data_IF_455395848583
#
_entry.id   IF_455395848583
#
_cell.length_a   1.000
_cell.length_b   1.000
_cell.length_c   1.000
_cell.angle_alpha   90.00
_cell.angle_beta   90.00
_cell.angle_gamma   90.00
#
_symmetry.space_group_name_H-M   'P 1'
#
loop_
_entity.id
_entity.type
_entity.pdbx_description
1 polymer ?
#
# COMPACT_ATOMS: atom_id res chain seq x y z
N UNK A 1 41.86 50.48 1.22
CA UNK A 1 40.68 50.05 0.75
C UNK A 1 40.42 49.09 -0.02
N UNK A 2 41.22 47.85 0.88
CA UNK A 2 40.93 46.48 0.09
C UNK A 2 39.76 45.53 0.85
N UNK A 3 40.04 45.66 2.10
CA UNK A 3 38.61 44.84 2.58
C UNK A 3 37.32 44.91 2.61
N UNK A 4 36.75 45.99 2.55
CA UNK A 4 35.27 46.21 2.34
C UNK A 4 34.62 45.43 0.94
N UNK A 5 35.83 45.38 0.12
CA UNK A 5 35.12 44.93 -1.18
C UNK A 5 34.52 43.15 -0.84
N UNK A 6 35.73 42.48 -0.25
CA UNK A 6 35.61 41.26 0.03
C UNK A 6 34.84 40.44 1.13
N UNK A 7 34.32 41.71 1.78
CA UNK A 7 32.95 41.03 2.83
C UNK A 7 31.59 41.44 1.63
N UNK A 8 31.68 42.38 0.80
CA UNK A 8 30.63 42.49 0.09
C UNK A 8 30.43 41.75 -1.04
N UNK A 9 31.69 40.89 -1.27
CA UNK A 9 31.55 40.04 -2.72
C UNK A 9 30.80 38.54 -1.76
N UNK A 10 31.52 38.76 -0.12
CA UNK A 10 30.79 37.15 0.48
C UNK A 10 29.19 37.51 0.50
N UNK A 11 29.06 38.46 1.11
CA UNK A 11 27.66 38.97 1.62
C UNK A 11 27.00 38.52 0.36
N UNK A 12 27.39 38.64 -1.06
CA UNK A 12 26.24 39.29 -2.26
C UNK A 12 26.28 37.21 -2.75
N UNK A 13 27.54 36.31 -2.25
CA UNK A 13 27.03 35.17 -2.46
C UNK A 13 26.47 34.57 -1.66
N UNK A 14 26.68 34.86 -0.11
CA UNK A 14 25.80 34.04 0.82
C UNK A 14 24.40 34.41 0.57
N UNK A 15 23.84 35.95 0.32
CA UNK A 15 22.66 36.27 -0.03
C UNK A 15 22.11 35.31 -1.29
N UNK A 16 22.96 34.82 -2.06
CA UNK A 16 22.23 34.34 -3.25
C UNK A 16 21.82 32.79 -3.14
N UNK A 17 23.06 32.37 -2.34
CA UNK A 17 22.88 30.56 -1.93
C UNK A 17 21.31 30.12 -1.66
N UNK A 18 20.62 30.80 -0.20
CA UNK A 18 19.71 30.65 0.03
C UNK A 18 18.61 30.36 -1.40
N UNK A 19 18.81 31.47 -1.95
CA UNK A 19 17.70 31.69 -2.85
C UNK A 19 17.89 30.73 -4.36
N UNK A 20 19.31 30.11 -4.24
CA UNK A 20 19.68 29.13 -5.50
C UNK A 20 19.17 27.82 -4.90
N UNK A 21 19.29 27.64 -3.75
CA UNK A 21 19.13 26.20 -2.84
C UNK A 21 17.68 25.88 -2.87
N UNK A 22 16.27 27.62 -2.63
CA UNK A 22 15.31 26.94 -2.14
C UNK A 22 14.49 27.31 -3.85
N UNK A 23 15.42 27.46 -5.00
CA UNK A 23 14.85 27.82 -6.42
C UNK A 23 14.76 26.05 -6.54
N UNK A 24 15.99 25.55 -6.42
CA UNK A 24 16.26 24.00 -6.62
C UNK A 24 15.44 22.97 -5.93
N UNK A 25 14.86 23.24 -4.54
CA UNK A 25 13.85 22.60 -3.54
C UNK A 25 12.61 23.20 -4.23
N UNK A 26 12.34 23.93 -5.08
CA UNK A 26 10.85 24.30 -5.36
C UNK A 26 10.55 23.66 -6.81
N UNK A 27 11.86 23.61 -7.77
CA UNK A 27 11.70 22.63 -9.16
C UNK A 27 11.69 21.22 -8.81
N UNK A 28 12.42 21.39 -7.62
CA UNK A 28 12.23 19.18 -7.50
C UNK A 28 10.68 19.03 -6.96
N UNK A 29 10.26 19.83 -6.14
CA UNK A 29 8.83 19.34 -5.47
C UNK A 29 7.71 19.86 -6.96
N UNK A 30 7.68 20.63 -7.74
CA UNK A 30 7.35 21.06 -8.68
C UNK A 30 7.45 19.61 -9.96
N UNK A 31 8.54 18.98 -10.17
CA UNK A 31 9.07 17.89 -10.68
C UNK A 31 8.31 16.41 -9.93
N UNK A 32 8.84 16.29 -8.66
CA UNK A 32 7.88 15.42 -7.75
C UNK A 32 6.34 15.26 -8.07
N UNK A 33 5.78 16.52 -8.24
CA UNK A 33 4.01 17.14 -8.52
C UNK A 33 3.54 16.56 -10.01
N UNK A 34 4.91 16.78 -10.72
CA UNK A 34 4.43 16.12 -12.22
C UNK A 34 4.51 14.61 -12.32
N UNK A 35 5.60 14.22 -11.42
CA UNK A 35 5.62 13.12 -11.68
C UNK A 35 4.60 11.68 -11.19
N UNK A 36 3.98 12.51 -10.32
CA UNK A 36 2.75 11.61 -9.89
C UNK A 36 1.49 11.74 -10.41
N UNK A 37 1.21 12.64 -11.36
CA UNK A 37 0.29 12.93 -12.22
C UNK A 37 1.04 12.42 -13.67
N UNK A 38 1.89 12.33 -13.96
CA UNK A 38 2.75 10.63 -15.40
C UNK A 38 2.52 9.57 -14.76
N UNK A 39 2.42 9.40 -13.65
CA UNK A 39 2.56 7.55 -12.84
C UNK A 39 1.09 6.92 -14.01
N UNK A 40 1.59 5.82 -14.70
CA UNK A 40 1.10 4.91 -15.68
C UNK A 40 0.61 4.03 -14.85
N UNK A 41 0.20 3.89 -13.15
CA UNK A 41 0.25 3.05 -12.37
C UNK A 41 -1.05 3.84 -11.36
N UNK A 42 -1.66 2.91 -11.63
CA UNK A 42 -2.88 2.98 -10.15
C UNK A 42 -2.90 2.03 -9.22
N UNK A 43 -3.70 2.48 -8.04
CA UNK A 43 -3.47 1.69 -6.82
C UNK A 43 -4.95 1.61 -6.47
N UNK A 44 -5.26 0.44 -6.61
CA UNK A 44 -6.79 -0.04 -6.27
C UNK A 44 -6.74 -0.46 -4.73
N UNK A 45 -7.54 -0.15 -3.79
CA UNK A 45 -7.95 -0.47 -2.20
C UNK A 45 -9.26 -1.05 -2.17
N UNK A 46 -9.02 -2.12 -1.76
CA UNK A 46 -9.72 -3.26 -1.35
C UNK A 46 -9.92 -3.41 0.33
N UNK A 47 -10.85 -3.20 0.61
CA UNK A 47 -11.09 -2.95 2.29
C UNK A 47 -11.65 -3.85 2.72
N UNK A 48 -11.35 -4.92 3.98
CA UNK A 48 -11.85 -5.87 4.61
C UNK A 48 -13.47 -5.66 4.90
N UNK A 49 -13.55 -4.70 5.20
CA UNK A 49 -15.10 -4.24 5.23
C UNK A 49 -15.71 -3.38 4.01
N UNK A 50 -17.22 -2.86 3.56
CA UNK A 50 -17.80 -2.00 2.57
C UNK A 50 -18.74 -1.97 3.24
N UNK A 51 -19.61 -0.80 4.20
CA UNK A 51 -19.58 -0.33 4.70
C UNK A 51 -20.11 -1.24 6.21
N UNK A 52 -21.43 -2.43 6.03
CA UNK A 52 -21.43 -3.00 7.58
C UNK A 52 -21.04 -4.52 7.14
N UNK A 53 -21.14 -5.18 5.48
CA UNK A 53 -20.43 -6.35 5.67
C UNK A 53 -18.66 -6.54 4.92
N UNK A 54 -18.51 -7.73 5.28
CA UNK A 54 -17.13 -7.75 4.61
C UNK A 54 -17.19 -8.09 3.12
N UNK A 55 -16.24 -7.38 2.59
CA UNK A 55 -15.81 -7.21 1.28
C UNK A 55 -15.35 -8.67 0.49
N UNK A 56 -16.60 -8.85 -0.33
CA UNK A 56 -16.12 -10.61 -1.18
C UNK A 56 -14.97 -10.51 -1.56
N UNK A 57 -14.45 -9.16 -2.11
CA UNK A 57 -13.75 -8.82 -2.83
C UNK A 57 -12.43 -9.28 -2.17
N UNK A 58 -12.02 -8.66 -1.29
CA UNK A 58 -11.91 -9.10 0.15
C UNK A 58 -11.13 -10.18 0.25
N UNK A 59 -12.26 -10.94 0.47
CA UNK A 59 -12.15 -12.72 1.22
C UNK A 59 -11.83 -13.19 0.14
N UNK A 60 -12.09 -13.04 -1.51
CA UNK A 60 -11.80 -13.93 -2.53
C UNK A 60 -10.25 -13.63 -2.74
N UNK A 61 -9.79 -12.42 -2.61
CA UNK A 61 -8.61 -11.97 -2.89
C UNK A 61 -7.15 -12.76 -1.21
N UNK A 62 -8.05 -12.48 -0.69
CA UNK A 62 -7.07 -13.25 0.95
C UNK A 62 -7.14 -14.80 0.39
N UNK A 63 -8.04 -15.75 -0.03
CA UNK A 63 -8.02 -16.90 -0.11
C UNK A 63 -6.80 -17.47 -1.27
N UNK A 64 -7.63 -16.16 -2.75
CA UNK A 64 -6.76 -16.88 -3.59
C UNK A 64 -4.80 -16.36 -3.48
N UNK A 65 -4.41 -15.57 -2.89
CA UNK A 65 -3.06 -14.93 -2.72
C UNK A 65 -2.48 -15.45 -1.72
N UNK A 66 -3.46 -16.52 -0.38
CA UNK A 66 -2.89 -17.54 0.62
C UNK A 66 -2.36 -18.45 -0.41
N UNK A 67 -3.43 -19.56 -1.50
CA UNK A 67 -3.18 -20.19 -1.67
C UNK A 67 -2.14 -20.31 -2.81
N UNK A 68 -2.44 -19.78 -4.29
CA UNK A 68 -1.69 -19.51 -5.19
C UNK A 68 -0.55 -18.96 -5.76
N UNK A 69 0.02 -18.41 -5.15
CA UNK A 69 1.03 -16.99 -4.77
C UNK A 69 2.22 -17.76 -3.45
N UNK A 70 1.83 -18.75 -3.31
CA UNK A 70 2.63 -19.67 -2.18
C UNK A 70 3.97 -20.46 -2.81
N UNK A 71 5.55 -20.13 -2.37
CA UNK A 71 5.79 -20.65 -2.12
C UNK A 71 7.56 -20.12 -1.29
N UNK A 72 8.16 -19.04 -2.25
CA UNK A 72 9.46 -19.02 -2.04
C UNK A 72 10.15 -17.82 -0.73
N UNK A 73 9.10 -16.57 -0.47
CA UNK A 73 9.86 -15.98 0.74
C UNK A 73 8.33 -15.20 1.95
N UNK A 74 7.70 -16.56 1.91
CA UNK A 74 6.65 -15.34 2.57
C UNK A 74 6.88 -16.34 3.70
N UNK A 75 6.05 -14.56 5.14
CA UNK A 75 6.38 -14.72 6.59
C UNK A 75 4.81 -15.27 6.81
N UNK A 76 4.48 -16.09 7.66
CA UNK A 76 3.17 -16.93 7.81
C UNK A 76 2.88 -16.31 9.57
N UNK A 77 1.65 -15.85 9.64
CA UNK A 77 1.45 -15.80 10.95
C UNK A 77 0.30 -17.00 11.80
N UNK A 78 0.24 -17.78 12.32
CA UNK A 78 -0.08 -18.77 12.87
C UNK A 78 -0.88 -18.41 13.76
N UNK A 79 -2.58 -18.67 14.76
CA UNK A 79 -3.13 -18.02 15.19
C UNK A 79 -3.84 -19.44 15.83
N UNK A 80 -4.04 -19.29 17.19
CA UNK A 80 -5.08 -20.37 17.94
C UNK A 80 -5.87 -19.87 18.70
N UNK A 81 -7.28 -19.51 18.69
CA UNK A 81 -8.36 -18.94 19.50
C UNK A 81 -9.11 -20.37 20.62
N UNK A 82 -8.64 -20.12 22.10
CA UNK A 82 -9.56 -21.07 22.71
C UNK A 82 -10.94 -21.41 22.27
N UNK A 83 -11.67 -20.50 21.56
CA UNK A 83 -12.85 -21.28 21.11
C UNK A 83 -13.24 -22.20 19.91
N UNK A 84 -11.97 -22.06 19.20
CA UNK A 84 -11.52 -22.77 17.85
C UNK A 84 -10.83 -24.23 18.38
N UNK A 85 -11.20 -25.49 19.11
CA UNK A 85 -10.80 -26.47 19.26
C UNK A 85 -9.83 -27.14 18.84
N UNK A 86 -9.90 -27.10 17.55
CA UNK A 86 -9.01 -27.94 16.86
C UNK A 86 -9.03 -27.10 14.98
N UNK A 87 -8.79 -25.73 14.91
CA UNK A 87 -7.99 -25.56 14.01
C UNK A 87 -6.72 -24.29 14.57
N UNK A 88 -5.86 -24.20 13.17
CA UNK A 88 -4.97 -23.65 13.34
C UNK A 88 -4.87 -22.23 12.21
N UNK A 89 -5.50 -21.39 12.73
CA UNK A 89 -5.53 -20.17 12.01
C UNK A 89 -3.89 -19.90 11.02
N UNK A 90 -4.01 -20.14 9.94
CA UNK A 90 -2.75 -19.88 9.39
C UNK A 90 -3.27 -18.69 8.17
N UNK A 91 -2.71 -16.98 8.56
CA UNK A 91 -2.72 -16.15 8.11
C UNK A 91 -1.03 -15.80 7.20
N UNK A 92 -1.41 -14.93 6.27
CA UNK A 92 0.00 -14.28 5.64
C UNK A 92 1.00 -13.29 6.69
N UNK A 93 1.82 -12.82 6.77
CA UNK A 93 2.68 -12.00 7.20
C UNK A 93 1.94 -10.29 6.96
N UNK A 94 1.14 -9.86 7.47
CA UNK A 94 0.87 -8.16 6.98
C UNK A 94 2.06 -7.29 6.81
N UNK A 95 1.52 -6.59 5.40
CA UNK A 95 2.83 -5.76 4.98
C UNK A 95 3.56 -6.89 3.57
N UNK A 96 3.33 -7.78 3.45
CA UNK A 96 4.16 -8.90 2.40
C UNK A 96 3.46 -7.88 0.85
N UNK A 97 4.53 -7.94 -0.20
CA UNK A 97 4.29 -7.62 -1.28
C UNK A 97 4.31 -8.42 -2.42
N UNK A 98 3.15 -9.04 -2.82
CA UNK A 98 3.23 -9.93 -3.57
C UNK A 98 3.02 -9.78 -5.27
N UNK A 99 4.03 -10.17 -6.19
CA UNK A 99 3.99 -9.75 -7.31
C UNK A 99 3.40 -11.01 -8.42
N UNK A 100 2.75 -10.65 -9.30
CA UNK A 100 1.48 -11.51 -9.96
C UNK A 100 1.94 -11.21 -11.37
N UNK A 101 1.76 -12.23 -12.12
CA UNK A 101 1.49 -11.67 -14.22
C UNK A 101 0.53 -12.67 -13.92
N UNK A 102 -0.88 -12.18 -14.55
CA UNK A 102 -1.68 -13.27 -15.34
C UNK A 102 -2.01 -12.52 -16.81
N UNK A 103 -1.90 -13.63 -17.78
CA UNK A 103 -2.23 -13.20 -18.91
C UNK A 103 -1.28 -12.14 -19.41
N UNK A 104 0.01 -11.79 -18.91
CA UNK A 104 1.06 -11.09 -19.83
C UNK A 104 1.07 -9.48 -18.79
N UNK A 105 -0.39 -9.45 -17.96
CA UNK A 105 -0.47 -7.96 -17.21
C UNK A 105 0.24 -8.45 -16.08
N UNK A 106 1.23 -7.76 -15.58
CA UNK A 106 1.77 -7.39 -14.06
C UNK A 106 0.96 -6.58 -13.31
N UNK A 107 0.60 -7.54 -11.87
CA UNK A 107 0.26 -6.69 -10.77
C UNK A 107 0.78 -6.78 -9.43
N UNK A 108 0.59 -6.08 -8.46
CA UNK A 108 1.34 -6.11 -7.26
C UNK A 108 0.01 -5.90 -6.10
N UNK A 109 0.56 -7.00 -5.53
CA UNK A 109 -0.78 -7.15 -4.21
C UNK A 109 0.00 -6.63 -3.03
N UNK A 110 -0.47 -6.04 -2.18
CA UNK A 110 0.14 -5.27 -1.00
C UNK A 110 -0.59 -5.86 0.29
N UNK A 111 -0.61 -6.23 1.30
CA UNK A 111 -1.56 -6.74 2.36
C UNK A 111 -1.18 -5.86 3.45
N UNK A 112 -2.34 -4.83 3.74
CA UNK A 112 -2.04 -3.70 4.65
C UNK A 112 -2.81 -3.87 6.11
N UNK A 113 -2.51 -4.14 6.86
CA UNK A 113 -2.72 -4.00 8.71
C UNK A 113 -2.73 -2.51 9.16
N UNK A 114 -3.53 -1.93 9.69
CA UNK A 114 -3.65 -0.59 10.74
C UNK A 114 -4.14 -1.06 11.60
N UNK A 115 -3.45 -0.43 12.78
CA UNK A 115 -3.86 -0.56 14.44
C UNK A 115 -4.52 0.77 14.56
N UNK A 116 -6.01 0.70 14.54
CA UNK A 116 -6.32 2.21 14.92
C UNK A 116 -6.31 2.31 16.48
N UNK A 117 -5.99 3.20 16.67
CA UNK A 117 -5.46 3.61 18.28
C UNK A 117 -6.85 4.42 18.75
N UNK A 118 -8.14 4.34 18.46
CA UNK A 118 -9.04 5.03 19.79
C UNK A 118 -8.28 6.14 20.27
N UNK A 119 -9.01 7.57 20.31
CA UNK A 119 -8.42 8.10 21.58
C UNK A 119 -8.09 7.89 22.98
N UNK A 120 -6.85 8.81 23.35
CA UNK A 120 -6.64 8.38 24.55
C UNK A 120 -7.20 8.68 25.82
N UNK A 121 -8.70 8.99 25.58
CA UNK A 121 -9.40 9.80 27.02
C UNK A 121 -10.14 8.46 27.80
N UNK A 122 -9.88 7.00 27.11
CA UNK A 122 -10.97 6.52 27.66
C UNK A 122 -10.09 5.15 28.20
N UNK A 123 -9.38 4.51 29.57
CA UNK A 123 -8.23 3.81 30.04
C UNK A 123 -9.39 2.50 29.80
N UNK A 124 -10.31 2.29 29.35
CA UNK A 124 -11.08 1.15 28.95
C UNK A 124 -11.56 0.39 27.98
N UNK A 125 -11.19 1.54 27.00
CA UNK A 125 -12.28 1.09 25.57
C UNK A 125 -10.97 0.65 24.94
N UNK A 126 -10.30 -0.69 24.87
CA UNK A 126 -9.57 -1.59 24.05
C UNK A 126 -9.87 -2.16 23.09
N UNK A 127 -10.86 -1.40 22.24
CA UNK A 127 -11.45 -1.67 20.91
C UNK A 127 -10.19 -1.34 19.87
N UNK A 128 -9.30 -2.11 19.81
CA UNK A 128 -8.43 -2.30 18.52
C UNK A 128 -9.18 -2.65 17.48
N UNK A 129 -9.50 -2.14 16.80
CA UNK A 129 -9.98 -2.08 15.87
C UNK A 129 -8.81 -2.32 14.52
N UNK A 130 -8.19 -2.87 14.38
CA UNK A 130 -7.48 -3.64 13.38
C UNK A 130 -8.04 -3.37 11.69
N UNK A 131 -7.84 -2.58 11.44
CA UNK A 131 -8.25 -1.95 9.95
C UNK A 131 -7.66 -2.70 8.63
N UNK A 132 -7.82 -3.83 8.14
CA UNK A 132 -7.24 -4.35 7.03
C UNK A 132 -7.60 -4.25 6.01
N UNK A 133 -6.87 -4.15 4.39
CA UNK A 133 -7.16 -3.66 3.41
C UNK A 133 -5.83 -4.37 2.18
N UNK A 134 -6.30 -4.73 1.30
CA UNK A 134 -5.16 -4.91 0.06
C UNK A 134 -4.86 -3.53 -0.59
N UNK A 135 -4.02 -3.68 -1.20
CA UNK A 135 -3.59 -2.49 -2.01
C UNK A 135 -2.94 -3.25 -3.29
N UNK A 136 -3.94 -3.33 -4.57
CA UNK A 136 -3.66 -3.68 -5.91
C UNK A 136 -3.15 -2.57 -6.65
N UNK A 137 -1.68 -2.85 -6.83
CA UNK A 137 -1.14 -1.82 -8.06
C UNK A 137 -0.75 -2.16 -9.28
N UNK A 138 -1.55 -1.38 -10.64
CA UNK A 138 -1.52 -2.16 -11.91
C UNK A 138 -1.14 -0.97 -13.03
N UNK A 139 -1.22 -0.80 -14.00
CA UNK A 139 -0.81 0.30 -14.74
C UNK A 139 -2.16 1.16 -15.58
N UNK A 140 -2.00 1.91 -15.15
CA UNK A 140 -3.84 2.78 -15.65
C UNK A 140 -4.20 2.40 -16.41
N UNK A 141 -4.11 1.84 -17.91
CA UNK A 141 -4.25 1.48 -18.96
C UNK A 141 -5.56 0.01 -18.73
N UNK A 142 -4.74 -0.88 -17.78
CA UNK A 142 -5.49 -2.33 -17.20
C UNK A 142 -6.52 -1.96 -16.62
N UNK A 143 -7.18 -0.58 -16.28
CA UNK A 143 -8.66 -0.46 -15.40
C UNK A 143 -9.66 -1.58 -16.02
N UNK A 144 -9.97 -1.51 -16.83
CA UNK A 144 -11.37 -2.34 -17.03
C UNK A 144 -11.08 -3.40 -17.34
N UNK A 145 -9.93 -4.06 -17.95
CA UNK A 145 -9.47 -5.32 -17.81
C UNK A 145 -9.01 -5.81 -16.16
N UNK A 146 -8.67 -5.00 -15.03
CA UNK A 146 -8.88 -5.58 -14.24
C UNK A 146 -10.03 -5.79 -13.40
N UNK A 147 -11.32 -4.84 -13.94
CA UNK A 147 -12.22 -4.94 -13.29
C UNK A 147 -13.16 -5.98 -14.04
N UNK A 148 -13.34 -6.11 -14.94
CA UNK A 148 -14.43 -6.96 -15.93
C UNK A 148 -13.38 -8.58 -16.00
N UNK A 149 -12.33 -8.51 -15.86
CA UNK A 149 -11.48 -9.90 -15.79
C UNK A 149 -10.69 -10.01 -15.21
N UNK A 150 -9.87 -9.72 -14.68
CA UNK A 150 -8.69 -10.29 -13.45
C UNK A 150 -9.54 -10.28 -11.89
N UNK A 151 -10.16 -9.41 -11.27
CA UNK A 151 -10.63 -9.70 -10.07
C UNK A 151 -11.93 -10.95 -10.61
N UNK A 152 -12.64 -10.60 -11.38
CA UNK A 152 -13.82 -11.99 -11.50
C UNK A 152 -12.80 -13.45 -11.34
N UNK A 153 -11.77 -13.46 -12.38
CA UNK A 153 -11.03 -14.44 -12.19
C UNK A 153 -10.50 -14.78 -10.94
N UNK A 154 -9.86 -14.08 -10.13
CA UNK A 154 -9.74 -14.46 -8.84
C UNK A 154 -10.66 -14.51 -7.58
N UNK A 155 -11.92 -13.98 -8.05
CA UNK A 155 -13.25 -14.25 -7.41
C UNK A 155 -13.63 -15.80 -7.84
N UNK A 156 -13.64 -16.22 -8.83
CA UNK A 156 -13.91 -17.30 -9.20
C UNK A 156 -12.86 -18.71 -8.46
N UNK A 157 -11.80 -18.37 -8.75
CA UNK A 157 -10.37 -19.05 -8.57
C UNK A 157 -10.79 -19.60 -6.87
N UNK A 158 -11.15 -18.38 -6.23
CA UNK A 158 -10.92 -18.39 -4.38
C UNK A 158 -12.53 -19.55 -4.05
N UNK A 159 -13.25 -19.52 -4.97
CA UNK A 159 -14.70 -20.40 -4.69
C UNK A 159 -13.83 -21.66 -4.93
N UNK A 160 -13.41 -21.75 -5.95
CA UNK A 160 -12.92 -23.54 -5.97
C UNK A 160 -11.72 -23.91 -4.86
N UNK A 161 -11.01 -22.84 -4.41
CA UNK A 161 -10.37 -23.13 -3.52
C UNK A 161 -10.60 -23.09 -2.10
N UNK A 162 -11.71 -22.45 -1.38
CA UNK A 162 -12.19 -22.70 -0.56
C UNK A 162 -12.82 -23.47 -0.15
N UNK A 163 -13.61 -24.65 -0.86
CA UNK A 163 -14.36 -25.87 -0.12
C UNK A 163 -15.46 -25.98 -0.01
#
# INVERSE_FOLDING_TARGET
MPILSSIALGVTIAARLPKVVNDYRALFSLIKRCSSKFSNKVTMVIDEFDGQGKNEIYEAAEIYLCNNLSTKNRKIKASKTEKEKNSIKVTLEHNERVKHVYDGHKFKWTWQEFKCFDHPKDINSVFRSEVKSFKLKFKKKHKDYVLETYLPYIMKEAKYLKG
#
